data_IF_401238854744
#
_entry.id   IF_401238854744
#
_cell.length_a   1.000
_cell.length_b   1.000
_cell.length_c   1.000
_cell.angle_alpha   90.00
_cell.angle_beta   90.00
_cell.angle_gamma   90.00
#
_symmetry.space_group_name_H-M   'P 1'
#
loop_
_entity.id
_entity.type
_entity.pdbx_description
1 polymer ?
#
# COMPACT_ATOMS: atom_id res chain seq x y z
N UNK A 1 16.20 32.36 -13.91
CA UNK A 1 16.96 31.95 -13.04
C UNK A 1 17.00 31.34 -11.94
N UNK A 2 15.69 30.92 -11.24
CA UNK A 2 15.47 31.68 -9.69
C UNK A 2 16.67 30.15 -9.14
N UNK A 3 16.86 30.35 -8.03
CA UNK A 3 18.05 29.83 -7.37
C UNK A 3 17.11 28.46 -7.27
N UNK A 4 17.87 27.06 -6.81
CA UNK A 4 17.02 26.00 -6.13
C UNK A 4 16.61 26.31 -5.02
N UNK A 5 15.72 26.37 -4.79
CA UNK A 5 15.57 26.49 -2.98
C UNK A 5 15.85 25.07 -2.37
N UNK A 6 16.79 25.35 -1.70
CA UNK A 6 17.33 23.81 -1.09
C UNK A 6 16.04 23.67 -0.56
N UNK A 7 15.85 22.23 -0.63
CA UNK A 7 14.80 21.52 -0.15
C UNK A 7 15.04 21.32 1.18
N UNK A 8 14.24 21.65 2.43
CA UNK A 8 14.30 21.16 4.05
C UNK A 8 14.51 19.63 4.53
N UNK A 9 13.82 18.97 2.91
CA UNK A 9 13.91 17.30 3.69
C UNK A 9 15.57 17.20 3.47
N UNK A 10 15.65 16.27 4.61
CA UNK A 10 16.91 15.45 4.69
C UNK A 10 17.14 14.41 4.42
N UNK A 11 16.07 13.30 4.14
CA UNK A 11 15.64 12.18 4.29
C UNK A 11 15.72 11.31 2.64
N UNK A 12 14.24 12.82 2.62
CA UNK A 12 14.16 12.10 0.90
C UNK A 12 14.94 13.28 -0.32
N UNK A 13 15.50 12.58 -1.28
CA UNK A 13 16.00 13.24 -2.10
C UNK A 13 15.16 13.80 -3.30
N UNK A 14 14.85 15.19 -2.71
CA UNK A 14 13.48 15.97 -3.16
C UNK A 14 14.79 16.57 -4.22
N UNK A 15 15.69 16.88 -4.14
CA UNK A 15 16.29 17.52 -5.49
C UNK A 15 16.40 16.50 -7.24
N UNK A 16 16.64 15.17 -6.88
CA UNK A 16 16.49 14.52 -8.11
C UNK A 16 14.80 14.21 -8.53
N UNK A 17 13.97 14.14 -7.47
CA UNK A 17 12.49 13.88 -7.69
C UNK A 17 12.31 15.07 -8.84
N UNK A 18 12.10 16.59 -8.11
CA UNK A 18 11.71 18.39 -8.73
C UNK A 18 12.62 17.98 -10.25
N UNK A 19 13.70 18.02 -9.82
CA UNK A 19 14.81 17.57 -11.41
C UNK A 19 13.98 17.00 -12.77
N UNK A 20 13.30 15.82 -12.50
CA UNK A 20 12.49 14.82 -13.09
C UNK A 20 11.04 15.04 -13.19
N UNK A 21 10.65 16.19 -12.46
CA UNK A 21 9.15 16.19 -12.35
C UNK A 21 8.47 17.01 -13.55
N UNK A 22 9.06 17.24 -14.53
CA UNK A 22 8.13 18.06 -15.80
C UNK A 22 8.17 16.96 -16.57
N UNK A 23 8.93 15.58 -16.71
CA UNK A 23 9.19 14.37 -17.82
C UNK A 23 7.83 13.64 -16.55
N UNK A 24 8.11 13.46 -15.24
CA UNK A 24 7.47 12.34 -14.39
C UNK A 24 6.07 12.59 -14.32
N UNK A 25 5.49 14.27 -14.44
CA UNK A 25 4.27 14.57 -14.56
C UNK A 25 3.05 13.87 -16.06
N UNK A 26 4.17 13.99 -17.00
CA UNK A 26 3.11 13.66 -18.04
C UNK A 26 3.44 11.97 -18.86
N UNK A 27 4.98 11.12 -17.91
CA UNK A 27 4.41 9.80 -17.34
C UNK A 27 3.29 9.51 -16.48
N UNK A 28 3.08 9.71 -15.66
CA UNK A 28 2.39 9.49 -14.45
C UNK A 28 0.73 9.63 -15.07
N UNK A 29 0.26 10.85 -15.23
CA UNK A 29 -0.92 10.65 -15.86
C UNK A 29 -1.14 10.16 -17.53
N UNK A 30 0.01 9.97 -18.20
CA UNK A 30 -0.14 8.78 -19.37
C UNK A 30 -0.27 7.57 -19.12
N UNK A 31 0.45 7.12 -18.01
CA UNK A 31 0.53 5.75 -17.49
C UNK A 31 -0.87 5.02 -17.69
N UNK A 32 -0.58 3.74 -18.10
CA UNK A 32 -1.68 2.40 -18.17
C UNK A 32 -1.50 1.79 -17.22
N UNK A 33 -2.39 0.74 -16.30
CA UNK A 33 -4.05 0.58 -16.72
C UNK A 33 -4.81 1.76 -16.36
N UNK A 34 -4.01 2.61 -14.89
CA UNK A 34 -4.34 3.44 -14.55
C UNK A 34 -3.41 5.06 -14.16
N UNK A 35 -3.46 6.22 -13.67
CA UNK A 35 -2.07 6.98 -13.74
C UNK A 35 -1.23 6.26 -12.20
N UNK A 36 0.35 5.91 -12.81
CA UNK A 36 1.42 5.90 -12.06
C UNK A 36 2.52 5.99 -12.37
N UNK A 37 3.18 5.71 -11.66
CA UNK A 37 4.58 6.25 -11.67
C UNK A 37 5.88 5.26 -10.68
N UNK A 38 6.74 4.97 -11.51
CA UNK A 38 7.97 4.55 -10.67
C UNK A 38 8.79 5.08 -10.58
N UNK A 39 9.55 5.63 -9.13
CA UNK A 39 10.24 6.12 -8.83
C UNK A 39 11.53 5.50 -7.97
N UNK A 40 12.44 5.38 -8.38
CA UNK A 40 13.83 4.88 -8.01
C UNK A 40 14.98 5.54 -6.78
N UNK A 41 15.67 5.26 -6.11
CA UNK A 41 16.33 6.15 -5.14
C UNK A 41 15.17 7.35 -4.69
N UNK A 42 14.09 6.71 -3.99
CA UNK A 42 13.32 8.12 -3.72
C UNK A 42 14.15 8.93 -2.40
N UNK A 43 15.03 7.81 -1.05
CA UNK A 43 15.66 8.24 -0.07
C UNK A 43 17.04 8.54 -1.10
N UNK A 44 17.26 9.38 0.20
CA UNK A 44 19.18 9.13 0.28
C UNK A 44 19.41 8.42 0.78
N UNK A 45 20.85 7.42 0.19
CA UNK A 45 21.77 5.98 0.56
C UNK A 45 21.63 6.03 2.08
N UNK A 46 22.17 6.90 2.89
CA UNK A 46 22.17 6.88 4.29
C UNK A 46 20.73 6.92 5.01
N UNK A 47 19.49 7.55 4.93
CA UNK A 47 18.15 7.07 5.07
C UNK A 47 17.69 6.02 4.79
N UNK A 48 17.73 5.50 3.56
CA UNK A 48 17.20 4.20 3.44
C UNK A 48 17.85 3.18 3.60
N UNK A 49 19.24 2.85 4.19
CA UNK A 49 20.03 1.91 4.81
C UNK A 49 19.44 2.33 6.42
N UNK A 50 19.53 3.41 7.02
CA UNK A 50 18.57 3.65 8.14
C UNK A 50 17.50 2.97 8.37
N UNK A 51 16.77 3.30 7.58
CA UNK A 51 15.45 2.50 7.21
C UNK A 51 14.88 1.22 7.38
N UNK A 52 15.63 0.26 6.73
CA UNK A 52 15.85 -1.22 6.43
C UNK A 52 16.62 -1.53 7.21
N UNK A 53 17.74 -0.91 8.00
CA UNK A 53 18.02 -1.26 9.41
C UNK A 53 17.16 -1.67 10.80
N UNK A 54 16.24 -0.35 10.74
CA UNK A 54 15.30 0.35 11.34
C UNK A 54 13.78 -0.80 10.89
N UNK A 55 13.89 -1.57 10.03
CA UNK A 55 12.69 -2.34 9.82
C UNK A 55 12.32 -3.48 10.21
N UNK A 56 11.37 -4.07 11.06
CA UNK A 56 11.22 -4.93 11.98
C UNK A 56 11.15 -6.06 11.73
N UNK A 57 12.13 -6.91 12.77
CA UNK A 57 12.07 -8.58 11.91
C UNK A 57 11.00 -9.45 11.45
N UNK A 58 11.30 -10.40 10.96
CA UNK A 58 10.01 -10.85 10.25
C UNK A 58 8.99 -12.06 11.13
N UNK A 59 9.56 -12.40 12.38
CA UNK A 59 8.93 -12.88 13.66
C UNK A 59 8.34 -11.97 14.86
N UNK A 60 8.74 -10.60 14.47
CA UNK A 60 8.10 -9.95 15.85
C UNK A 60 6.56 -9.97 15.84
N UNK A 61 6.76 -10.11 17.53
CA UNK A 61 5.43 -9.46 17.87
C UNK A 61 4.69 -8.81 17.42
N UNK A 62 5.42 -7.03 16.53
CA UNK A 62 5.12 -6.13 16.38
C UNK A 62 3.78 -6.27 15.21
N UNK A 63 3.79 -7.78 14.31
CA UNK A 63 3.34 -7.96 13.65
C UNK A 63 1.62 -8.12 14.05
N UNK A 64 0.35 -7.19 13.10
CA UNK A 64 -1.05 -7.83 12.85
C UNK A 64 -0.99 -8.79 11.69
N UNK A 65 -1.26 -9.92 11.68
CA UNK A 65 -1.46 -10.63 10.63
C UNK A 65 -2.60 -10.77 10.39
N UNK A 66 -2.98 -10.74 8.53
CA UNK A 66 -3.59 -10.94 8.05
C UNK A 66 -4.13 -12.38 7.34
N UNK A 67 -4.35 -13.19 7.39
CA UNK A 67 -4.37 -14.33 7.00
C UNK A 67 -6.06 -15.06 6.42
N UNK A 68 -6.05 -14.37 5.25
CA UNK A 68 -7.79 -15.30 4.88
C UNK A 68 -7.32 -15.35 3.06
N UNK A 69 -8.68 -16.04 2.27
CA UNK A 69 -8.36 -16.39 1.17
C UNK A 69 -7.57 -15.01 0.52
N UNK A 70 -7.78 -13.96 0.52
CA UNK A 70 -7.19 -12.83 -0.22
C UNK A 70 -6.16 -12.29 -0.31
N UNK A 71 -5.88 -12.54 1.08
CA UNK A 71 -4.24 -11.98 1.79
C UNK A 71 -3.83 -12.99 2.86
N UNK A 72 -2.48 -13.10 2.17
CA UNK A 72 -1.35 -13.39 3.58
C UNK A 72 -0.27 -12.68 3.38
N UNK A 73 -0.16 -11.43 4.45
CA UNK A 73 0.41 -10.35 4.67
C UNK A 73 0.25 -9.89 6.05
N UNK A 74 1.32 -9.53 6.45
CA UNK A 74 1.76 -8.93 8.01
C UNK A 74 1.63 -6.59 7.90
N UNK A 75 1.01 -6.68 8.98
CA UNK A 75 1.03 -5.31 9.09
C UNK A 75 1.45 -4.65 10.28
N UNK A 76 1.79 -3.44 10.36
CA UNK A 76 1.57 -2.61 11.46
C UNK A 76 1.45 -0.73 10.95
N UNK A 77 0.33 -0.62 11.65
CA UNK A 77 -0.19 1.01 11.28
C UNK A 77 -0.44 1.49 12.38
N UNK A 78 0.64 1.30 13.47
CA UNK A 78 1.10 2.33 14.97
C UNK A 78 2.58 3.04 14.48
N UNK A 79 2.86 4.28 13.76
CA UNK A 79 3.86 4.37 13.74
C UNK A 79 4.96 4.91 14.63
N UNK A 80 4.20 5.40 15.59
CA UNK A 80 4.88 5.67 17.28
C UNK A 80 5.50 4.26 17.90
N UNK A 81 4.90 3.38 17.13
CA UNK A 81 5.97 1.80 17.41
C UNK A 81 7.33 1.73 16.80
N UNK A 82 7.01 2.50 15.56
CA UNK A 82 8.29 2.22 14.74
C UNK A 82 9.77 2.35 15.11
N UNK A 83 10.93 1.92 14.55
CA UNK A 83 12.20 2.62 14.39
C UNK A 83 12.77 3.99 14.29
N UNK A 84 12.94 4.81 14.77
CA UNK A 84 13.12 6.49 14.54
C UNK A 84 12.70 6.83 13.24
N UNK A 85 13.69 5.86 12.52
CA UNK A 85 14.18 6.03 10.84
C UNK A 85 12.95 5.93 10.28
N UNK A 86 11.77 5.16 10.50
CA UNK A 86 11.20 4.76 10.00
C UNK A 86 9.73 5.79 10.20
N UNK A 87 9.98 6.68 11.14
CA UNK A 87 9.14 7.56 11.84
C UNK A 87 9.33 8.85 10.95
N UNK A 88 10.71 9.02 10.62
CA UNK A 88 11.34 10.31 10.16
C UNK A 88 10.73 10.18 8.89
N UNK A 89 11.21 8.89 8.41
CA UNK A 89 10.51 8.83 6.73
C UNK A 89 9.19 9.39 6.52
N UNK A 90 8.75 8.40 7.37
CA UNK A 90 6.75 9.00 7.20
C UNK A 90 6.58 10.39 7.48
N UNK A 91 7.15 10.76 8.73
CA UNK A 91 6.91 11.97 8.41
C UNK A 91 7.40 13.09 7.44
N UNK A 92 8.52 13.02 6.84
CA UNK A 92 9.20 13.82 5.19
C UNK A 92 7.54 13.57 4.71
N UNK A 93 7.36 12.43 4.12
CA UNK A 93 6.34 12.04 3.57
C UNK A 93 5.25 12.65 4.22
N UNK A 94 4.42 13.31 5.10
CA UNK A 94 3.60 13.67 5.35
C UNK A 94 3.62 15.39 5.39
N UNK A 95 5.16 15.59 4.68
CA UNK A 95 5.66 17.19 5.02
C UNK A 95 4.99 17.69 4.12
N UNK A 96 4.82 19.29 4.05
CA UNK A 96 4.06 20.43 2.81
C UNK A 96 5.22 20.38 1.63
N UNK A 97 6.02 20.10 1.79
CA UNK A 97 6.88 20.07 0.61
C UNK A 97 6.84 18.53 -0.39
N UNK A 98 7.11 17.46 -0.23
CA UNK A 98 6.20 16.29 -0.69
C UNK A 98 5.13 16.50 -0.97
N UNK A 99 4.48 16.99 -0.41
CA UNK A 99 2.76 17.04 -0.36
C UNK A 99 2.25 17.52 -1.83
N UNK A 100 3.38 18.65 -1.60
CA UNK A 100 3.34 19.83 -2.78
C UNK A 100 3.61 19.45 -3.81
N UNK A 101 5.03 18.27 -3.61
CA UNK A 101 5.79 17.69 -4.65
C UNK A 101 4.69 16.46 -5.21
N UNK A 102 3.59 16.07 -4.77
CA UNK A 102 3.20 15.06 -5.29
C UNK A 102 1.70 15.54 -6.01
N UNK A 103 1.05 16.65 -5.48
CA UNK A 103 0.44 17.84 -6.22
C UNK A 103 0.49 17.72 -7.52
N UNK A 104 2.00 17.92 -7.72
CA UNK A 104 2.79 18.55 -9.10
C UNK A 104 2.41 17.39 -10.29
N UNK A 105 2.76 16.37 -9.28
CA UNK A 105 2.98 15.40 -10.12
C UNK A 105 2.10 14.40 -10.74
N UNK A 106 1.18 14.48 -9.70
CA UNK A 106 -0.11 13.76 -9.79
C UNK A 106 -0.89 14.83 -10.41
N UNK A 107 -1.58 16.01 -10.82
CA UNK A 107 -2.10 16.85 -10.73
C UNK A 107 -3.79 16.97 -9.74
N UNK A 108 -3.48 16.34 -8.97
CA UNK A 108 -4.40 16.29 -7.79
C UNK A 108 -3.59 17.37 -6.53
N UNK A 109 -4.84 18.59 -6.13
CA UNK A 109 -4.71 19.40 -5.18
C UNK A 109 -5.30 18.98 -3.81
N UNK A 110 -4.89 19.95 -3.21
CA UNK A 110 -5.47 19.61 -1.62
C UNK A 110 -5.09 18.54 -1.31
N UNK A 111 -4.10 17.74 -1.08
CA UNK A 111 -3.75 16.27 -0.91
C UNK A 111 -3.52 16.62 0.70
N UNK A 112 -4.23 15.60 1.57
CA UNK A 112 -3.73 15.16 2.76
C UNK A 112 -3.33 13.96 3.13
N UNK A 113 -2.44 14.49 3.61
CA UNK A 113 -1.64 13.10 4.26
C UNK A 113 -1.59 12.45 5.34
N UNK A 114 -2.18 11.25 5.50
CA UNK A 114 -2.16 10.05 6.45
C UNK A 114 -1.35 9.75 7.49
N UNK A 115 -0.96 10.18 8.18
CA UNK A 115 -0.15 9.64 9.74
C UNK A 115 -0.90 9.09 10.85
N UNK A 116 -2.15 8.75 10.10
CA UNK A 116 -3.07 7.66 11.13
C UNK A 116 -2.50 6.38 10.52
N UNK A 117 -2.22 6.19 9.36
CA UNK A 117 -1.90 5.05 8.71
C UNK A 117 -3.28 4.08 8.31
N UNK A 118 -4.46 4.87 8.42
CA UNK A 118 -5.42 3.91 7.95
C UNK A 118 -5.30 2.91 6.77
N UNK A 119 -5.50 1.71 6.81
CA UNK A 119 -5.32 0.81 5.51
C UNK A 119 -4.06 0.39 5.41
N UNK A 120 -2.94 1.64 5.66
CA UNK A 120 -1.25 1.90 5.29
C UNK A 120 -0.92 1.23 6.34
N UNK A 121 0.47 1.82 6.61
CA UNK A 121 1.29 1.77 7.56
C UNK A 121 3.02 0.51 6.74
N UNK A 122 3.56 0.10 7.69
CA UNK A 122 4.69 -1.13 7.57
C UNK A 122 4.07 -2.34 7.11
N UNK A 123 4.51 -2.88 5.96
CA UNK A 123 3.23 -4.37 5.42
C UNK A 123 5.20 -4.78 5.54
N UNK A 124 4.64 -6.62 5.61
CA UNK A 124 5.13 -7.40 5.17
C UNK A 124 4.40 -8.59 4.58
N UNK A 125 4.80 -9.26 3.93
CA UNK A 125 4.84 -10.39 3.69
C UNK A 125 5.93 -11.74 3.53
N UNK A 126 5.89 -13.19 3.65
CA UNK A 126 6.73 -13.87 3.70
C UNK A 126 6.33 -15.12 2.82
N UNK A 127 7.24 -15.54 2.39
CA UNK A 127 7.44 -16.49 1.63
C UNK A 127 5.72 -17.47 1.33
N UNK A 128 5.26 -17.80 0.33
CA UNK A 128 3.75 -18.46 0.21
C UNK A 128 2.57 -17.24 0.46
N UNK A 129 3.41 -15.97 1.02
CA UNK A 129 1.65 -15.04 1.45
C UNK A 129 1.94 -14.02 -0.13
N UNK A 130 0.79 -13.69 0.12
CA UNK A 130 0.51 -13.26 -1.67
C UNK A 130 -0.87 -11.92 -1.01
N UNK A 131 -1.37 -11.06 -2.28
CA UNK A 131 -2.04 -10.63 -1.80
C UNK A 131 -3.12 -10.31 -3.33
N UNK A 132 -4.30 -10.72 -3.37
CA UNK A 132 -4.86 -11.00 -4.50
C UNK A 132 -5.73 -9.61 -5.26
N UNK A 133 -5.19 -9.72 -6.49
CA UNK A 133 -6.20 -8.48 -7.17
C UNK A 133 -6.83 -7.69 -6.45
N UNK A 134 -7.14 -6.20 -6.09
CA UNK A 134 -8.18 -5.34 -5.50
C UNK A 134 -7.82 -4.33 -5.87
N UNK A 135 -9.62 -3.42 -5.70
CA UNK A 135 -8.88 -2.16 -5.69
C UNK A 135 -9.13 -1.68 -4.21
N UNK A 136 -8.80 -0.38 -3.82
CA UNK A 136 -8.50 -0.44 -2.51
C UNK A 136 -10.09 -0.13 -2.22
N UNK A 137 -10.52 0.40 -0.54
CA UNK A 137 -11.20 1.48 -0.10
C UNK A 137 -11.59 2.52 -0.64
N UNK A 138 -12.00 2.93 -0.50
CA UNK A 138 -12.28 4.77 -1.14
C UNK A 138 -12.46 5.76 -0.31
N UNK A 139 -12.64 5.85 1.37
CA UNK A 139 -13.07 6.38 2.11
C UNK A 139 -12.25 6.23 3.66
N UNK A 140 -11.13 7.74 4.19
CA UNK A 140 -11.15 7.33 5.49
C UNK A 140 -11.79 6.55 6.42
N UNK A 141 -11.68 5.54 6.91
CA UNK A 141 -12.16 5.16 8.27
C UNK A 141 -12.99 5.58 9.39
N UNK A 142 -11.99 6.59 9.39
CA UNK A 142 -12.77 7.41 10.98
C UNK A 142 -13.05 8.94 10.31
N UNK A 143 -12.33 9.68 9.06
CA UNK A 143 -12.88 10.84 7.95
C UNK A 143 -14.11 10.42 6.97
N UNK A 144 -15.18 10.68 7.13
CA UNK A 144 -15.88 9.97 6.11
C UNK A 144 -16.14 10.85 5.36
N UNK A 145 -15.74 12.07 5.67
CA UNK A 145 -15.83 13.21 3.70
C UNK A 145 -13.98 13.22 3.41
N UNK A 146 -13.14 12.37 3.65
CA UNK A 146 -11.76 12.14 3.02
C UNK A 146 -12.30 11.13 2.01
N UNK A 147 -12.15 11.68 0.68
CA UNK A 147 -11.68 10.51 -0.51
C UNK A 147 -10.43 10.49 -0.93
N UNK A 148 -9.62 8.95 -0.82
CA UNK A 148 -8.18 8.41 -0.96
C UNK A 148 -8.25 9.19 -2.24
N UNK A 149 -7.17 9.60 -2.69
CA UNK A 149 -6.72 9.57 -4.16
C UNK A 149 -5.41 8.75 -4.29
N UNK A 150 -4.58 9.06 -3.68
CA UNK A 150 -3.45 8.78 -4.06
C UNK A 150 -2.39 7.76 -3.01
N UNK A 151 -2.14 6.41 -3.47
CA UNK A 151 -0.87 5.87 -2.97
C UNK A 151 0.52 5.89 -3.26
N UNK A 152 1.73 5.94 -2.15
CA UNK A 152 2.72 5.62 -2.36
C UNK A 152 3.05 3.99 -1.79
N UNK A 153 3.60 3.59 -2.45
CA UNK A 153 4.27 2.46 -1.97
C UNK A 153 5.57 1.96 -1.86
N UNK A 154 6.82 2.42 -0.85
CA UNK A 154 8.01 2.69 -1.13
C UNK A 154 8.67 1.16 -0.36
N UNK A 155 9.30 0.44 -1.18
CA UNK A 155 10.10 -0.54 -1.18
C UNK A 155 11.22 -0.82 -0.07
N UNK A 156 11.31 -1.43 1.18
CA UNK A 156 12.39 -1.74 2.04
C UNK A 156 13.05 -2.94 2.21
N UNK A 157 13.14 -3.57 0.81
CA UNK A 157 13.69 -4.97 0.38
C UNK A 157 15.16 -4.40 0.22
N UNK A 158 16.70 -4.57 0.92
CA UNK A 158 17.60 -4.86 0.90
C UNK A 158 17.86 -5.13 -0.77
N UNK A 159 17.74 -6.24 -0.72
CA UNK A 159 17.46 -6.96 -2.36
C UNK A 159 16.76 -7.78 -2.52
N UNK A 160 16.34 -7.51 -3.84
CA UNK A 160 15.00 -8.31 -4.19
C UNK A 160 15.30 -9.24 -5.66
N UNK A 161 15.36 -10.50 -5.61
CA UNK A 161 15.23 -11.50 -6.82
C UNK A 161 13.97 -11.65 -7.87
N UNK A 162 14.20 -11.50 -9.03
CA UNK A 162 12.78 -11.27 -9.59
C UNK A 162 12.37 -12.83 -9.72
N UNK A 163 13.12 -14.20 -9.81
CA UNK A 163 12.40 -15.32 -9.27
C UNK A 163 11.95 -15.49 -8.24
N UNK A 164 11.82 -14.44 -7.28
CA UNK A 164 11.28 -14.82 -6.02
C UNK A 164 9.68 -14.22 -6.25
N UNK A 165 9.39 -13.72 -7.22
CA UNK A 165 8.29 -13.12 -7.59
C UNK A 165 7.79 -12.34 -6.58
N UNK A 166 6.36 -11.96 -6.24
CA UNK A 166 5.77 -10.74 -5.65
C UNK A 166 5.87 -9.39 -6.38
N UNK A 167 6.18 -9.18 -7.73
CA UNK A 167 5.92 -7.95 -8.52
C UNK A 167 4.08 -7.70 -8.12
N UNK A 168 4.36 -6.58 -8.55
CA UNK A 168 2.56 -6.03 -8.29
C UNK A 168 2.38 -5.70 -9.23
N UNK A 169 1.23 -6.77 -9.60
CA UNK A 169 0.83 -6.17 -10.74
C UNK A 169 -0.38 -5.33 -11.16
N UNK A 170 -0.40 -4.90 -11.91
CA UNK A 170 -1.58 -3.28 -12.50
C UNK A 170 -2.22 -4.35 -13.55
N UNK A 171 -3.43 -4.22 -13.27
CA UNK A 171 -4.53 -4.59 -13.88
C UNK A 171 -5.65 -3.52 -15.11
N UNK A 172 -6.07 -3.97 -16.17
CA UNK A 172 -7.03 -3.02 -16.57
C UNK A 172 -8.27 -2.97 -15.79
N UNK A 173 -9.37 -1.94 -15.85
CA UNK A 173 -9.99 -1.66 -15.06
C UNK A 173 -11.51 -3.13 -15.37
N UNK A 174 -11.23 -3.76 -16.46
CA UNK A 174 -12.28 -4.58 -16.31
C UNK A 174 -11.95 -6.13 -16.54
N UNK A 175 -10.54 -5.92 -15.42
CA UNK A 175 -10.23 -7.22 -14.93
C UNK A 175 -9.58 -8.68 -16.18
N UNK A 176 -9.43 -7.95 -17.47
CA UNK A 176 -9.27 -9.09 -18.53
C UNK A 176 -7.79 -8.90 -18.64
N UNK A 177 -6.73 -8.08 -18.21
CA UNK A 177 -5.24 -8.58 -18.89
C UNK A 177 -4.26 -7.91 -17.58
N UNK A 178 -3.60 -8.18 -17.09
CA UNK A 178 -2.06 -7.44 -16.40
C UNK A 178 -1.40 -6.32 -17.76
N UNK A 179 -1.50 -5.25 -17.34
CA UNK A 179 -1.05 -4.37 -18.16
C UNK A 179 0.75 -3.81 -17.72
N UNK A 180 0.80 -3.98 -16.54
CA UNK A 180 1.82 -3.28 -16.07
C UNK A 180 2.50 -4.45 -14.59
N UNK A 181 3.37 -4.30 -14.52
CA UNK A 181 3.90 -4.87 -13.45
C UNK A 181 5.57 -4.42 -12.51
N UNK A 182 5.30 -3.83 -11.06
CA UNK A 182 5.83 -3.08 -10.76
C UNK A 182 7.26 -4.39 -9.87
N UNK A 183 8.06 -4.32 -9.39
CA UNK A 183 9.47 -5.25 -8.95
C UNK A 183 9.11 -4.29 -7.44
N UNK A 184 9.33 -5.00 -6.44
CA UNK A 184 9.46 -4.43 -5.39
C UNK A 184 10.80 -4.42 -5.11
N UNK A 185 11.51 -3.66 -5.81
CA UNK A 185 13.41 -3.22 -5.53
C UNK A 185 13.48 -2.61 -4.10
N UNK A 186 14.41 -2.56 -3.70
CA UNK A 186 15.03 -1.65 -2.60
C UNK A 186 14.80 -0.14 -3.00
N UNK A 187 14.57 0.62 -2.35
CA UNK A 187 14.83 2.08 -2.74
C UNK A 187 13.48 2.22 -3.57
N UNK A 188 12.37 1.85 -3.96
CA UNK A 188 11.36 1.99 -5.23
C UNK A 188 10.62 2.27 -4.89
N UNK A 189 9.87 3.30 -4.89
CA UNK A 189 8.23 4.19 -4.51
C UNK A 189 7.21 3.48 -5.97
N UNK A 190 5.93 3.02 -5.79
CA UNK A 190 5.51 3.42 -6.35
C UNK A 190 4.40 4.55 -6.20
N UNK A 191 3.92 5.42 -6.96
CA UNK A 191 3.03 6.55 -6.97
C UNK A 191 1.96 6.07 -7.82
N UNK A 192 0.30 5.93 -7.48
CA UNK A 192 -0.51 5.57 -7.88
C UNK A 192 -1.77 6.37 -7.94
N UNK A 193 -2.84 6.68 -8.48
CA UNK A 193 -4.25 7.53 -8.45
C UNK A 193 -4.91 5.74 -8.56
N UNK A 194 -5.46 6.17 -6.83
CA UNK A 194 -6.56 5.31 -7.05
C UNK A 194 -7.87 5.32 -7.04
N UNK A 195 -8.72 4.43 -7.89
CA UNK A 195 -10.22 4.32 -7.91
C UNK A 195 -10.93 3.39 -7.85
N UNK A 196 -11.87 3.22 -8.13
CA UNK A 196 -13.16 2.12 -7.52
C UNK A 196 -12.54 0.65 -8.97
N UNK A 197 -11.48 0.91 -9.67
CA UNK A 197 -11.03 -0.23 -10.77
C UNK A 197 -9.59 0.14 -10.85
N UNK A 198 -8.94 0.64 -9.76
CA UNK A 198 -7.16 0.73 -10.26
C UNK A 198 -6.83 -0.66 -9.51
N UNK A 199 -6.93 -1.51 -10.00
CA UNK A 199 -6.85 -3.22 -9.83
C UNK A 199 -5.19 -3.70 -9.56
N UNK A 200 -4.94 -3.88 -8.59
CA UNK A 200 -3.28 -4.18 -8.39
C UNK A 200 -3.29 -4.93 -7.38
N UNK A 201 -2.21 -6.22 -7.11
CA UNK A 201 -2.02 -6.69 -6.43
C UNK A 201 -0.47 -7.85 -6.14
N UNK A 202 -0.20 -9.11 -5.40
CA UNK A 202 0.61 -10.15 -6.02
C UNK A 202 0.12 -10.81 -5.48
N UNK A 203 -0.97 -11.99 -6.35
CA UNK A 203 -1.72 -13.00 -6.28
C UNK A 203 -0.83 -13.99 -6.37
N UNK A 204 0.36 -14.36 -6.66
CA UNK A 204 1.12 -15.78 -6.45
C UNK A 204 1.71 -15.50 -5.34
N UNK A 205 1.75 -16.42 -4.38
CA UNK A 205 2.64 -17.00 -3.55
C UNK A 205 4.39 -16.91 -3.52
N UNK A 206 4.86 -15.71 -2.67
CA UNK A 206 6.20 -15.42 -2.59
C UNK A 206 7.02 -17.13 -2.55
N UNK A 207 8.37 -16.63 -3.19
CA UNK A 207 9.35 -18.26 -3.28
C UNK A 207 10.49 -17.55 -2.63
N UNK A 208 10.44 -16.53 -2.20
CA UNK A 208 12.17 -15.88 -1.79
C UNK A 208 12.24 -17.01 -0.17
N UNK A 209 13.47 -16.77 -0.02
CA UNK A 209 13.64 -18.02 1.10
C UNK A 209 12.95 -17.65 2.43
N UNK A 210 12.99 -18.24 3.28
CA UNK A 210 12.14 -18.31 4.64
C UNK A 210 12.65 -17.34 5.65
N UNK A 211 13.68 -16.87 5.64
CA UNK A 211 14.06 -15.35 6.75
C UNK A 211 13.90 -14.27 5.84
N UNK A 212 13.52 -14.29 4.50
CA UNK A 212 13.34 -12.78 3.71
C UNK A 212 11.87 -12.95 3.22
N UNK A 213 11.02 -11.60 3.16
CA UNK A 213 10.21 -11.09 2.98
C UNK A 213 10.00 -9.80 2.38
N UNK A 214 8.76 -9.98 1.47
CA UNK A 214 8.24 -8.65 0.68
C UNK A 214 8.30 -7.74 1.73
N UNK A 215 8.82 -6.41 1.58
CA UNK A 215 8.91 -5.30 2.68
C UNK A 215 8.61 -3.80 2.35
N UNK A 216 7.45 -3.24 3.03
CA UNK A 216 7.10 -1.95 1.99
C UNK A 216 6.43 -0.96 3.02
N UNK A 217 6.73 0.33 3.17
CA UNK A 217 5.88 1.32 3.99
C UNK A 217 4.92 1.85 2.84
N UNK A 218 3.48 1.75 3.09
CA UNK A 218 2.41 2.19 3.02
C UNK A 218 1.83 3.33 3.27
N UNK A 219 1.54 4.01 2.33
CA UNK A 219 1.27 5.75 2.94
C UNK A 219 -0.17 6.24 1.63
N UNK A 220 -1.34 7.00 2.25
CA UNK A 220 -2.17 7.64 1.49
C UNK A 220 -2.27 8.57 1.74
N UNK A 221 -2.91 9.21 0.45
CA UNK A 221 -3.32 10.73 0.38
C UNK A 221 -4.84 11.01 0.45
N UNK A 222 -5.32 11.40 0.95
CA UNK A 222 -6.81 11.73 0.70
C UNK A 222 -6.98 13.08 0.11
N UNK A 223 -8.58 13.48 0.05
CA UNK A 223 -9.11 15.00 -0.50
C UNK A 223 -10.39 15.12 0.10
N UNK A 224 -10.83 16.10 0.69
CA UNK A 224 -12.11 16.33 1.78
C UNK A 224 -13.31 16.41 0.32
N UNK A 225 -14.18 16.12 0.67
CA UNK A 225 -15.02 16.47 -0.84
C UNK A 225 -16.30 16.52 0.17
N UNK A 226 -17.27 17.12 -0.17
CA UNK A 226 -19.06 17.31 0.57
C UNK A 226 -19.81 16.38 0.70
N UNK A 227 -19.84 15.29 -0.76
CA UNK A 227 -19.95 14.27 -0.31
C UNK A 227 -18.86 13.16 -1.51
N UNK A 228 -18.69 11.80 -0.24
CA UNK A 228 -17.71 10.69 -0.36
C UNK A 228 -18.34 9.71 -0.29
N UNK A 229 -18.08 8.69 -2.07
CA UNK A 229 -18.37 7.37 -2.33
C UNK A 229 -18.23 6.26 -1.72
N UNK A 230 -18.66 5.84 -0.09
CA UNK A 230 -17.52 4.61 0.03
C UNK A 230 -17.65 3.41 0.01
N UNK A 231 -16.76 3.08 -0.57
CA UNK A 231 -16.83 1.25 -1.25
C UNK A 231 -15.67 0.90 -0.50
N UNK A 232 -15.81 -0.05 -0.15
CA UNK A 232 -14.92 -1.45 0.82
C UNK A 232 -13.59 -1.73 -0.09
N UNK A 233 -12.56 -2.30 0.11
CA UNK A 233 -11.71 -3.14 -0.81
C UNK A 233 -12.39 -4.15 -1.56
N UNK A 234 -12.30 -4.38 -3.04
CA UNK A 234 -12.80 -4.89 -4.45
C UNK A 234 -11.94 -6.14 -4.29
N UNK A 235 -11.94 -7.32 -3.71
CA UNK A 235 -10.79 -8.12 -4.32
C UNK A 235 -11.90 -8.66 -5.64
N UNK A 236 -10.52 -9.36 -6.43
CA UNK A 236 -11.20 -9.39 -8.14
C UNK A 236 -10.20 -10.92 -8.47
N UNK A 237 -10.83 -12.13 -8.68
CA UNK A 237 -9.75 -12.91 -9.32
C UNK A 237 -9.23 -12.56 -10.76
N UNK A 238 -8.34 -13.26 -11.12
CA UNK A 238 -7.50 -13.59 -12.17
C UNK A 238 -8.09 -14.31 -13.22
N UNK A 239 -8.56 -13.85 -14.54
CA UNK A 239 -8.92 -14.68 -15.72
C UNK A 239 -8.86 -16.22 -15.62
N UNK A 240 -7.78 -16.57 -15.47
CA UNK A 240 -6.98 -18.03 -15.45
C UNK A 240 -7.37 -18.55 -14.01
N UNK A 241 -8.12 -17.55 -13.21
CA UNK A 241 -8.09 -18.65 -11.73
C UNK A 241 -9.03 -19.96 -11.48
N UNK A 242 -8.98 -20.67 -11.16
CA UNK A 242 -9.69 -21.90 -11.19
C UNK A 242 -11.41 -21.33 -11.06
N UNK A 243 -12.20 -21.94 -11.39
CA UNK A 243 -13.95 -21.62 -10.38
C UNK A 243 -13.77 -21.66 -9.04
N UNK A 244 -13.08 -22.85 -8.66
CA UNK A 244 -13.09 -22.53 -7.24
C UNK A 244 -12.83 -21.97 -6.54
N UNK A 245 -11.42 -21.21 -6.94
CA UNK A 245 -10.82 -20.02 -6.22
C UNK A 245 -11.58 -19.09 -6.43
N UNK A 246 -12.14 -18.60 -7.66
CA UNK A 246 -12.93 -17.49 -8.07
C UNK A 246 -14.20 -17.29 -7.10
N UNK A 247 -15.14 -18.28 -6.74
CA UNK A 247 -15.68 -18.59 -5.63
C UNK A 247 -15.07 -18.27 -4.85
N UNK A 248 -14.37 -18.69 -3.87
CA UNK A 248 -13.83 -18.04 -2.71
C UNK A 248 -13.16 -17.03 -2.48
N UNK A 249 -12.28 -16.27 -3.63
CA UNK A 249 -12.29 -14.82 -3.66
C UNK A 249 -14.06 -14.09 -3.63
N UNK A 250 -14.83 -14.11 -4.36
CA UNK A 250 -16.16 -13.74 -4.54
C UNK A 250 -17.09 -13.99 -2.59
N UNK A 251 -16.77 -14.89 -2.10
CA UNK A 251 -17.55 -14.96 -1.16
C UNK A 251 -16.43 -14.06 0.13
N UNK A 252 -15.52 -14.55 -0.09
CA UNK A 252 -14.40 -13.86 0.84
C UNK A 252 -14.50 -12.35 0.91
N UNK A 253 -14.73 -11.90 -0.40
CA UNK A 253 -15.06 -10.13 -0.38
C UNK A 253 -16.23 -9.86 0.00
N UNK A 254 -17.22 -10.54 -0.13
CA UNK A 254 -18.86 -10.32 -0.02
C UNK A 254 -18.76 -10.47 2.10
N UNK A 255 -18.33 -11.39 2.60
CA UNK A 255 -18.09 -11.08 4.16
C UNK A 255 -17.32 -10.07 4.62
N UNK A 256 -16.17 -10.00 3.81
CA UNK A 256 -15.15 -8.48 4.20
C UNK A 256 -16.72 -7.20 4.24
N UNK A 257 -17.06 -7.16 3.65
CA UNK A 257 -18.23 -5.97 2.54
C UNK A 257 -19.38 -6.17 3.84
N UNK A 258 -20.04 -7.19 4.37
CA UNK A 258 -20.72 -7.49 5.30
C UNK A 258 -20.49 -6.76 7.14
N UNK A 259 -18.74 -7.44 7.20
CA UNK A 259 -18.58 -7.23 8.09
C UNK A 259 -18.24 -5.32 8.29
N UNK A 260 -17.65 -4.93 7.37
CA UNK A 260 -17.22 -3.51 7.61
C UNK A 260 -18.95 -2.78 7.50
N UNK A 261 -20.06 -3.11 7.39
CA UNK A 261 -21.29 -2.48 7.00
C UNK A 261 -21.89 -2.80 8.83
N UNK A 262 -21.26 -4.01 8.91
CA UNK A 262 -22.22 -4.31 10.60
C UNK A 262 -21.22 -3.47 11.75
N UNK A 263 -19.64 -3.26 10.97
CA UNK A 263 -19.02 -2.99 12.47
C UNK A 263 -19.10 -1.22 12.64
N UNK A 264 -19.82 -0.51 10.98
CA UNK A 264 -20.08 0.71 11.23
C UNK A 264 -21.30 1.16 11.98
N UNK A 265 -22.55 -0.34 11.60
CA UNK A 265 -23.69 0.14 12.31
C UNK A 265 -23.72 0.29 13.78
N UNK A 266 -22.68 -0.83 14.20
CA UNK A 266 -22.32 -0.93 15.61
C UNK A 266 -21.45 -0.62 16.50
N UNK A 267 -20.56 0.30 16.02
CA UNK A 267 -19.29 0.89 16.51
C UNK A 267 -18.29 0.31 17.26
N UNK A 268 -18.28 -0.50 16.91
CA UNK A 268 -17.25 -1.76 17.12
C UNK A 268 -15.74 -1.38 16.63
N UNK A 269 -15.00 -1.34 17.51
CA UNK A 269 -13.10 -1.16 17.26
C UNK A 269 -12.58 -2.70 16.58
N UNK A 270 -11.39 -2.49 16.01
CA UNK A 270 -11.00 -3.13 15.06
C UNK A 270 -10.32 -4.56 15.97
N UNK A 271 -9.93 -3.75 17.30
CA UNK A 271 -8.93 -4.78 18.43
C UNK A 271 -10.17 -5.75 19.01
N UNK A 272 -11.87 -5.47 19.09
CA UNK A 272 -12.21 -6.33 19.32
C UNK A 272 -13.22 -7.53 18.38
N UNK A 273 -12.84 -7.17 16.99
CA UNK A 273 -13.26 -7.94 16.00
C UNK A 273 -11.75 -8.70 15.75
N UNK A 274 -10.72 -8.56 15.95
CA UNK A 274 -9.85 -9.27 15.72
C UNK A 274 -9.63 -10.44 16.58
N UNK A 275 -9.88 -10.25 18.18
CA UNK A 275 -10.03 -11.20 19.05
C UNK A 275 -10.77 -12.05 18.83
N UNK A 276 -12.13 -11.41 18.01
CA UNK A 276 -13.25 -12.78 17.59
C UNK A 276 -12.78 -13.84 16.46
N UNK A 277 -12.17 -12.99 15.70
CA UNK A 277 -11.80 -13.75 14.37
C UNK A 277 -10.17 -14.76 14.70
N UNK A 278 -9.30 -14.13 15.88
CA UNK A 278 -8.26 -15.02 16.33
C UNK A 278 -9.03 -16.02 16.88
N UNK A 279 -10.11 -16.34 17.94
CA UNK A 279 -10.50 -17.22 18.62
C UNK A 279 -11.04 -18.40 17.68
N UNK A 280 -11.86 -17.46 16.51
CA UNK A 280 -12.45 -18.54 15.45
C UNK A 280 -11.61 -19.41 14.73
N UNK A 281 -10.44 -18.91 14.31
CA UNK A 281 -9.23 -19.23 13.35
C UNK A 281 -8.25 -20.67 14.19
N UNK A 282 -8.07 -20.40 15.75
CA UNK A 282 -7.96 -21.25 16.39
C UNK A 282 -8.83 -22.33 17.14
N UNK A 283 -9.97 -22.48 16.36
CA UNK A 283 -11.08 -23.55 16.35
C UNK A 283 -10.94 -24.51 15.03
N UNK A 284 -10.68 -23.63 13.85
CA UNK A 284 -10.82 -23.90 12.79
C UNK A 284 -9.14 -24.83 12.70
N UNK A 285 -8.18 -24.88 13.49
CA UNK A 285 -6.83 -25.36 13.31
C UNK A 285 -6.88 -26.31 14.05
N UNK A 286 -7.91 -26.79 15.11
CA UNK A 286 -8.16 -27.71 16.21
C UNK A 286 -8.57 -29.03 15.82
N UNK A 287 -9.09 -29.20 14.08
CA UNK A 287 -9.74 -30.15 13.37
C UNK A 287 -8.88 -30.66 12.15
#
# INVERSE_FOLDING_TARGET
MMPAMETALQLVNMTRLTADLPRATGAYGGAQPFPHIVLDDVLHQPAFASAVAGFPGIDDAFWKAYAHVNETKYSNTQPDTWADSLQAVAQEFCSPEFVAYLEELTGISNLIPDYTMDGGGLHMTKRGGHLNIHADFSTHHTHENWARRINILLYLNEEWHDDWGGKLELWDPQMTACQGTVTPAGNRMLVFTTSGDSFHGHPDGLTCPPDMARRSLAMYYFTEEESTVRKATNYQARPEETRTRKAAIAADRTVLDVYDRVKRRLGISDDAAHRVLATLSKLSRRK
#
